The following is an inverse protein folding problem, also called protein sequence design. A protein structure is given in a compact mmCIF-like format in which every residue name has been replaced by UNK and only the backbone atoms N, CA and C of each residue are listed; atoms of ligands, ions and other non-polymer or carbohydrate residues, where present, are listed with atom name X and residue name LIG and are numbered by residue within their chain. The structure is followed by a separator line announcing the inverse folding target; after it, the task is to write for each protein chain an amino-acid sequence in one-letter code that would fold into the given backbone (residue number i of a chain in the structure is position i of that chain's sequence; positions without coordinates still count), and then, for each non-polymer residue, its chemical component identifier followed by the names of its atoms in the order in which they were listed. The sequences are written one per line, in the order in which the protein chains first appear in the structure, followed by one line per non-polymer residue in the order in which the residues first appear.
data_IF_796605226982
#
_entry.id   IF_796605226982
#
_cell.length_a   1.000
_cell.length_b   1.000
_cell.length_c   1.000
_cell.angle_alpha   90.00
_cell.angle_beta   90.00
_cell.angle_gamma   90.00
#
_symmetry.space_group_name_H-M   'P 1'
#
loop_
_entity.id
_entity.type
_entity.pdbx_description
1 polymer ?
#
# COMPACT_ATOMS: atom_id res chain seq x y z
N UNK A 1 -6.22 -23.96 13.89
CA UNK A 1 -4.61 -23.67 14.96
C UNK A 1 -5.18 -23.03 15.85
N UNK A 2 -5.14 -23.13 16.79
CA UNK A 2 -5.89 -22.71 18.25
C UNK A 2 -5.79 -21.43 18.23
N UNK A 3 -6.70 -20.40 18.74
CA UNK A 3 -6.30 -19.01 18.93
C UNK A 3 -5.45 -18.35 19.80
N UNK A 4 -4.98 -19.17 20.49
CA UNK A 4 -3.59 -19.19 21.77
C UNK A 4 -2.51 -19.49 20.86
N UNK A 5 -2.17 -19.41 20.18
CA UNK A 5 -1.27 -19.51 19.33
C UNK A 5 -1.03 -18.28 18.70
N UNK A 6 -1.88 -17.68 17.89
CA UNK A 6 -2.04 -16.51 17.10
C UNK A 6 -2.02 -15.58 18.10
N UNK A 7 -2.25 -15.68 19.34
CA UNK A 7 -2.30 -13.89 20.39
C UNK A 7 -0.87 -14.68 20.96
N UNK A 8 0.45 -15.80 20.59
CA UNK A 8 0.96 -15.45 21.32
C UNK A 8 2.23 -14.74 19.95
N UNK A 9 2.07 -15.33 18.91
CA UNK A 9 2.94 -14.96 18.10
C UNK A 9 2.61 -13.42 17.52
N UNK A 10 1.28 -13.01 17.68
CA UNK A 10 0.67 -11.61 17.79
C UNK A 10 1.56 -10.99 18.89
N UNK A 11 2.23 -11.37 19.66
CA UNK A 11 2.60 -10.49 21.04
C UNK A 11 4.42 -10.76 21.01
N UNK A 12 4.73 -11.91 19.98
CA UNK A 12 6.24 -11.95 19.27
C UNK A 12 6.29 -10.56 18.24
N UNK A 13 5.66 -10.39 17.79
CA UNK A 13 5.77 -9.19 16.58
C UNK A 13 5.62 -7.92 17.46
N UNK A 14 4.55 -7.97 18.16
CA UNK A 14 4.60 -5.98 18.43
C UNK A 14 6.15 -6.09 19.52
N UNK A 15 6.48 -7.60 20.62
CA UNK A 15 7.58 -6.79 20.97
C UNK A 15 8.72 -6.51 19.77
N UNK A 16 8.96 -7.48 18.57
CA UNK A 16 9.79 -7.00 18.03
C UNK A 16 10.06 -5.74 17.32
N UNK A 17 8.51 -5.21 16.95
CA UNK A 17 8.40 -4.18 15.90
C UNK A 17 8.44 -2.86 17.41
N UNK A 18 8.52 -2.97 18.84
CA UNK A 18 9.35 -2.48 19.26
C UNK A 18 10.42 -2.21 19.17
N UNK A 19 11.10 -2.79 19.04
CA UNK A 19 13.30 -3.04 18.61
C UNK A 19 13.66 -2.42 17.47
N UNK A 20 12.49 -1.89 16.88
CA UNK A 20 13.07 -1.79 15.60
C UNK A 20 12.88 -0.29 15.69
N UNK A 21 14.30 0.14 14.93
CA UNK A 21 14.43 1.85 14.84
C UNK A 21 13.75 2.58 13.96
N UNK A 22 12.53 3.40 14.39
CA UNK A 22 11.48 4.09 13.62
C UNK A 22 12.34 4.84 12.32
N UNK A 23 13.34 5.14 12.36
CA UNK A 23 14.10 5.79 11.33
C UNK A 23 14.27 4.84 10.01
N UNK A 24 14.04 3.64 10.40
CA UNK A 24 14.50 2.55 9.50
C UNK A 24 13.16 2.85 8.10
N UNK A 25 13.70 3.16 6.79
CA UNK A 25 12.61 2.58 6.01
C UNK A 25 11.49 1.87 5.46
N UNK A 26 11.14 1.96 5.48
CA UNK A 26 9.25 1.13 6.18
C UNK A 26 9.43 -0.03 4.68
N UNK A 27 9.70 0.59 3.78
CA UNK A 27 10.11 -0.50 2.95
C UNK A 27 11.28 -1.75 3.17
N UNK A 28 12.24 -1.84 3.98
CA UNK A 28 13.31 -2.32 4.14
C UNK A 28 12.91 -3.47 5.83
N UNK A 29 12.13 -2.87 6.30
CA UNK A 29 11.36 -3.42 7.15
C UNK A 29 9.96 -4.63 6.65
N UNK A 30 9.38 -4.07 5.65
CA UNK A 30 8.32 -4.76 4.99
C UNK A 30 9.45 -5.81 4.52
N UNK A 31 10.53 -5.67 3.77
CA UNK A 31 10.75 -6.84 2.71
C UNK A 31 11.56 -7.94 3.56
N UNK A 32 12.00 -7.27 5.02
CA UNK A 32 12.58 -7.86 6.05
C UNK A 32 10.73 -9.19 6.60
N UNK A 33 9.95 -8.79 7.08
CA UNK A 33 8.84 -9.31 7.32
C UNK A 33 8.61 -10.02 6.50
N UNK A 34 8.59 -9.90 5.50
CA UNK A 34 8.13 -11.01 4.28
C UNK A 34 9.22 -11.77 4.17
N UNK A 35 10.57 -11.84 4.46
CA UNK A 35 11.34 -12.77 3.88
C UNK A 35 11.39 -13.92 5.43
N UNK A 36 11.57 -13.31 6.46
CA UNK A 36 11.40 -13.87 7.93
C UNK A 36 10.11 -15.15 7.53
N UNK A 37 10.29 -16.10 7.76
CA UNK A 37 9.30 -17.23 7.46
C UNK A 37 8.67 -17.50 8.84
N UNK A 38 9.10 -16.64 9.87
CA UNK A 38 8.56 -17.13 11.37
C UNK A 38 7.39 -17.11 11.86
N UNK A 39 6.57 -16.03 11.18
CA UNK A 39 5.28 -15.98 11.35
C UNK A 39 4.11 -17.14 10.72
N UNK A 40 3.48 -17.90 11.42
CA UNK A 40 1.83 -18.46 10.86
C UNK A 40 1.64 -18.07 9.17
N UNK A 41 1.38 -19.09 8.39
CA UNK A 41 0.76 -18.58 7.24
C UNK A 41 -0.43 -17.63 7.31
N UNK A 42 -1.13 -17.46 8.32
CA UNK A 42 -2.41 -16.57 8.71
C UNK A 42 -1.92 -15.28 8.59
N UNK A 43 -1.17 -15.13 9.87
CA UNK A 43 -0.61 -13.46 10.01
C UNK A 43 0.45 -13.10 9.05
N UNK A 44 1.33 -14.10 8.08
CA UNK A 44 1.91 -13.42 6.75
C UNK A 44 1.01 -12.65 5.91
N UNK A 45 -0.17 -13.51 5.83
CA UNK A 45 -0.90 -13.28 4.64
C UNK A 45 -2.04 -11.79 5.16
N UNK A 46 -2.32 -12.03 6.70
CA UNK A 46 -2.71 -10.63 7.40
C UNK A 46 -1.91 -9.47 6.94
N UNK A 47 -1.05 -9.37 7.53
CA UNK A 47 0.42 -8.55 7.04
C UNK A 47 0.63 -7.75 5.77
N UNK A 48 0.62 -8.95 4.78
CA UNK A 48 0.55 -8.60 3.41
C UNK A 48 -0.75 -7.87 2.99
N UNK A 49 -1.55 -8.80 3.43
CA UNK A 49 -2.77 -7.59 3.21
C UNK A 49 -2.90 -6.03 3.67
N UNK A 50 -2.35 -6.10 5.21
CA UNK A 50 -2.23 -4.60 5.42
C UNK A 50 -1.56 -3.87 4.98
N UNK A 51 -0.05 -4.44 4.25
CA UNK A 51 0.97 -3.43 3.82
C UNK A 51 0.28 -3.17 2.28
N UNK A 52 -0.68 -4.02 1.12
CA UNK A 52 -1.22 -3.41 0.27
C UNK A 52 -2.44 -2.59 0.13
N UNK A 53 -2.78 -3.05 1.17
CA UNK A 53 -3.89 -1.64 1.82
C UNK A 53 -3.31 0.01 2.17
N UNK A 54 -3.45 0.40 0.49
CA UNK A 54 -2.97 1.72 1.05
C UNK A 54 -3.77 2.69 2.46
N UNK A 55 -2.95 2.64 3.13
CA UNK A 55 -2.45 3.10 4.93
C UNK A 55 -2.85 4.60 4.83
N UNK A 56 -2.91 5.36 3.60
CA UNK A 56 -2.83 6.65 3.49
C UNK A 56 -3.87 6.97 2.32
N UNK A 57 -4.63 7.94 2.76
CA UNK A 57 -5.92 8.71 1.80
C UNK A 57 -5.44 9.40 0.80
N UNK A 58 -3.85 9.85 0.95
CA UNK A 58 -2.95 10.88 -0.10
C UNK A 58 -3.61 10.17 -1.26
N UNK A 59 -2.79 8.64 -1.36
CA UNK A 59 -2.80 8.08 -3.04
C UNK A 59 -4.05 8.26 -3.48
N UNK A 60 -5.52 7.94 -3.00
CA UNK A 60 -6.63 8.01 -3.66
C UNK A 60 -6.88 9.55 -4.01
N UNK A 61 -6.68 10.78 -2.80
CA UNK A 61 -6.36 12.15 -3.10
C UNK A 61 -5.55 12.84 -4.28
N UNK A 62 -4.37 12.03 -4.41
CA UNK A 62 -3.66 12.34 -5.34
C UNK A 62 -3.85 11.77 -6.76
N UNK A 63 -5.03 10.66 -7.02
CA UNK A 63 -5.68 10.29 -7.81
C UNK A 63 -6.84 11.36 -8.65
N UNK A 64 -7.73 11.06 -7.11
CA UNK A 64 -9.09 12.22 -7.74
C UNK A 64 -8.27 13.88 -7.93
N UNK A 65 -7.22 14.38 -7.62
CA UNK A 65 -6.92 15.35 -7.51
C UNK A 65 -6.13 15.53 -8.97
N UNK A 66 -5.30 14.98 -9.31
CA UNK A 66 -4.83 14.41 -11.21
C UNK A 66 -6.40 14.37 -11.98
N UNK A 67 -7.52 13.34 -11.66
CA UNK A 67 -8.11 13.78 -12.65
C UNK A 67 -9.41 14.43 -12.91
N UNK A 68 -9.19 15.19 -11.51
CA UNK A 68 -9.58 16.93 -11.07
C UNK A 68 -8.94 18.17 -12.17
N UNK A 69 -8.24 17.98 -12.21
CA UNK A 69 -6.78 18.60 -13.18
C UNK A 69 -7.22 18.47 -14.59
N UNK A 70 -7.36 16.85 -15.05
CA UNK A 70 -7.64 16.36 -16.24
C UNK A 70 -8.82 16.45 -17.07
N UNK A 71 -9.41 16.83 -15.88
CA UNK A 71 -11.55 17.38 -16.60
C UNK A 71 -11.23 19.13 -16.12
N UNK A 72 -10.43 19.25 -15.80
CA UNK A 72 -10.58 21.35 -15.39
C UNK A 72 -9.74 21.93 -16.51
N UNK A 73 -8.46 21.42 -16.79
CA UNK A 73 -7.38 21.90 -17.67
C UNK A 73 -8.51 22.10 -19.25
N UNK A 74 -8.95 21.03 -20.29
CA UNK A 74 -10.48 21.08 -21.15
C UNK A 74 -11.18 21.34 -20.67
N UNK A 75 -12.06 22.23 -20.90
CA UNK A 75 -13.45 22.91 -20.98
C UNK A 75 -14.29 21.76 -21.27
N UNK A 76 -13.53 20.65 -21.66
CA UNK A 76 -14.50 19.60 -23.08
C UNK A 76 -14.72 18.06 -22.12
N UNK A 77 -16.17 18.46 -22.34
CA UNK A 77 -17.14 17.09 -22.18
C UNK A 77 -16.19 16.09 -23.01
N UNK A 78 -15.69 15.16 -22.09
CA UNK A 78 -14.67 14.14 -22.18
C UNK A 78 -15.08 12.72 -22.25
N UNK A 79 -15.28 12.20 -23.37
CA UNK A 79 -15.97 10.64 -22.96
C UNK A 79 -14.89 9.93 -21.66
N UNK A 80 -15.91 8.79 -21.46
CA UNK A 80 -15.46 8.33 -20.50
C UNK A 80 -14.07 7.29 -20.42
N UNK A 81 -13.99 6.88 -22.27
CA UNK A 81 -12.69 5.80 -22.17
C UNK A 81 -11.33 7.31 -23.07
N UNK A 82 -11.63 7.92 -23.49
CA UNK A 82 -10.67 9.25 -23.51
C UNK A 82 -9.95 9.46 -22.04
N UNK A 83 -10.81 10.22 -20.87
CA UNK A 83 -10.42 10.26 -20.01
C UNK A 83 -10.01 9.12 -19.31
N UNK A 84 -10.10 8.00 -18.99
CA UNK A 84 -9.80 6.71 -18.63
C UNK A 84 -8.23 6.41 -18.52
N UNK A 85 -7.80 6.46 -20.50
CA UNK A 85 -6.75 6.55 -20.84
C UNK A 85 -5.82 7.62 -20.20
N UNK A 86 -5.74 9.24 -20.13
CA UNK A 86 -5.20 10.18 -20.00
C UNK A 86 -4.96 9.96 -18.04
N UNK A 87 -6.00 9.72 -17.40
CA UNK A 87 -5.58 9.37 -16.02
C UNK A 87 -4.55 7.94 -15.96
N UNK A 88 -4.59 7.21 -16.63
CA UNK A 88 -3.60 6.11 -16.50
C UNK A 88 -2.39 6.82 -17.47
N UNK A 89 -1.67 7.16 -18.34
CA UNK A 89 -1.34 8.04 -18.49
C UNK A 89 -0.46 9.12 -17.63
N UNK A 90 -1.35 9.93 -17.12
CA UNK A 90 -0.88 10.54 -16.07
C UNK A 90 -0.76 10.02 -14.51
N UNK A 91 -1.10 9.04 -14.51
CA UNK A 91 -0.87 8.19 -13.00
C UNK A 91 0.03 7.62 -12.83
N UNK A 92 0.62 6.92 -14.14
CA UNK A 92 1.57 5.77 -14.34
C UNK A 92 3.15 6.11 -15.39
N UNK A 93 3.03 8.04 -15.45
CA UNK A 93 4.04 9.00 -16.38
C UNK A 93 5.61 8.24 -15.44
N UNK A 94 5.31 8.14 -14.24
CA UNK A 94 6.91 7.74 -13.17
C UNK A 94 6.81 6.26 -13.73
N UNK A 95 6.04 5.61 -14.13
CA UNK A 95 6.46 4.08 -14.30
C UNK A 95 6.95 3.38 -15.38
N UNK A 96 7.57 4.11 -15.83
CA UNK A 96 8.11 4.16 -17.48
C UNK A 96 8.94 4.26 -17.84
N UNK A 97 10.28 3.10 -17.19
CA UNK A 97 11.63 3.47 -17.55
C UNK A 97 11.86 1.95 -18.29
#
# INVERSE_FOLDING_TARGET
MPLSAVQAEYKLWCAKISSIDPSTEILKLLEYIVTEHFFSRAMNLLLKVMATLPVTTASVERSFSTMKRIKTLPRSVMGHDRLSALAMMSIHWDTVV
#
